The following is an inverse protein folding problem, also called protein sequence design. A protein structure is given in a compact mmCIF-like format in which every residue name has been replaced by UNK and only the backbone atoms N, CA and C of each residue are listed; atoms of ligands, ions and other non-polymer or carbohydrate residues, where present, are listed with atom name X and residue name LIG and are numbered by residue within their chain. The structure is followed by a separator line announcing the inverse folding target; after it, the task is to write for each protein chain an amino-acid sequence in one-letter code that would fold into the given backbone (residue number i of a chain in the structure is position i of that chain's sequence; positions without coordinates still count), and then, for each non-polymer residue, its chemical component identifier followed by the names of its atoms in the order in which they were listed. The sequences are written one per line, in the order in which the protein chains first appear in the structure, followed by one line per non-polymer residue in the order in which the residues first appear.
data_IF_808959452079
#
_entry.id   IF_808959452079
#
_cell.length_a   1.000
_cell.length_b   1.000
_cell.length_c   1.000
_cell.angle_alpha   90.00
_cell.angle_beta   90.00
_cell.angle_gamma   90.00
#
_symmetry.space_group_name_H-M   'P 1'
#
loop_
_entity.id
_entity.type
_entity.pdbx_description
1 polymer ?
#
# COMPACT_ATOMS: atom_id res chain seq x y z
N UNK A 1 -16.38 -33.97 -24.04
CA UNK A 1 -16.14 -33.35 -22.89
C UNK A 1 -17.13 -32.21 -22.73
N UNK A 2 -16.97 -31.56 -21.30
CA UNK A 2 -18.00 -30.14 -21.22
C UNK A 2 -17.45 -29.32 -20.92
N UNK A 3 -17.79 -28.15 -20.85
CA UNK A 3 -16.87 -26.61 -20.46
C UNK A 3 -17.04 -26.64 -19.02
N UNK A 4 -16.03 -25.98 -17.85
CA UNK A 4 -15.40 -25.89 -16.39
C UNK A 4 -16.60 -24.99 -16.37
N UNK A 5 -17.00 -24.35 -17.30
CA UNK A 5 -17.16 -22.75 -16.97
C UNK A 5 -18.87 -22.68 -17.15
N UNK A 6 -19.66 -23.32 -18.25
CA UNK A 6 -20.84 -23.26 -18.16
C UNK A 6 -22.00 -24.15 -18.41
N UNK A 7 -21.02 -25.60 -18.38
CA UNK A 7 -21.48 -27.00 -18.79
C UNK A 7 -21.38 -27.65 -19.92
N UNK A 8 -21.90 -26.76 -20.75
CA UNK A 8 -22.15 -27.28 -22.79
C UNK A 8 -20.92 -28.00 -22.89
N UNK A 9 -21.82 -29.38 -23.83
CA UNK A 9 -20.60 -30.03 -24.68
C UNK A 9 -19.91 -29.56 -25.64
N UNK A 10 -18.58 -29.42 -25.60
CA UNK A 10 -17.70 -29.48 -26.12
C UNK A 10 -17.42 -30.10 -26.84
N UNK A 11 -16.76 -30.12 -28.85
CA UNK A 11 -16.29 -31.17 -29.54
C UNK A 11 -14.79 -31.15 -28.98
N UNK A 12 -14.35 -32.56 -29.63
CA UNK A 12 -13.19 -32.83 -28.88
C UNK A 12 -12.10 -32.23 -29.11
N UNK A 13 -11.64 -31.27 -30.10
CA UNK A 13 -10.26 -30.36 -30.21
C UNK A 13 -11.01 -29.01 -29.38
N UNK A 14 -11.81 -28.50 -29.16
CA UNK A 14 -12.30 -27.10 -28.88
C UNK A 14 -11.35 -26.92 -27.99
N UNK A 15 -10.45 -25.62 -28.58
CA UNK A 15 -9.39 -24.60 -27.90
C UNK A 15 -10.57 -23.21 -26.99
N UNK A 16 -11.62 -23.03 -27.27
CA UNK A 16 -12.54 -21.78 -26.71
C UNK A 16 -14.06 -22.40 -26.66
N UNK A 17 -14.81 -22.36 -25.30
CA UNK A 17 -16.29 -22.70 -25.56
C UNK A 17 -17.49 -22.03 -26.64
N UNK A 18 -18.19 -22.24 -27.56
CA UNK A 18 -18.73 -21.82 -28.36
C UNK A 18 -19.71 -20.73 -28.01
N UNK A 19 -20.41 -21.07 -26.62
CA UNK A 19 -21.57 -20.87 -25.78
C UNK A 19 -21.41 -19.12 -25.02
N UNK A 20 -20.03 -19.58 -24.29
CA UNK A 20 -19.38 -18.68 -22.98
C UNK A 20 -18.32 -18.02 -23.29
N UNK A 21 -17.63 -18.10 -24.89
CA UNK A 21 -16.52 -17.56 -25.12
C UNK A 21 -14.83 -18.30 -24.33
N UNK A 22 -15.18 -18.52 -23.31
CA UNK A 22 -13.55 -18.81 -22.46
C UNK A 22 -13.06 -20.09 -23.17
N UNK A 23 -11.80 -19.95 -22.44
CA UNK A 23 -10.76 -20.67 -23.42
C UNK A 23 -10.69 -22.19 -22.15
N UNK A 24 -10.88 -23.57 -23.26
CA UNK A 24 -10.96 -24.90 -22.80
C UNK A 24 -9.36 -24.99 -22.62
N UNK A 25 -8.85 -25.26 -21.30
CA UNK A 25 -7.74 -25.85 -20.79
C UNK A 25 -6.99 -27.07 -21.58
N UNK A 26 -6.44 -26.84 -22.32
CA UNK A 26 -5.94 -28.95 -23.20
C UNK A 26 -4.89 -29.18 -22.59
N UNK A 27 -5.60 -30.22 -21.83
CA UNK A 27 -5.46 -31.40 -21.25
C UNK A 27 -4.45 -32.25 -21.89
N UNK A 28 -2.92 -31.89 -21.65
CA UNK A 28 -1.97 -32.74 -21.98
C UNK A 28 -1.93 -34.55 -21.87
N UNK A 29 -1.92 -35.13 -22.42
CA UNK A 29 -1.85 -36.97 -22.29
C UNK A 29 -1.04 -36.85 -20.97
N UNK A 30 -1.82 -37.93 -20.07
CA UNK A 30 -0.97 -38.61 -19.43
C UNK A 30 0.32 -39.83 -19.59
N UNK A 31 1.22 -39.97 -18.93
CA UNK A 31 1.96 -41.35 -18.74
C UNK A 31 1.23 -41.95 -18.14
N UNK A 32 1.14 -43.59 -18.30
CA UNK A 32 0.32 -44.20 -17.44
C UNK A 32 1.37 -44.88 -16.56
N UNK A 33 1.06 -44.76 -14.75
CA UNK A 33 1.26 -45.41 -13.88
C UNK A 33 0.67 -46.64 -12.89
N UNK A 34 -0.03 -47.45 -13.74
CA UNK A 34 -0.55 -48.30 -13.30
C UNK A 34 0.54 -49.78 -13.80
N UNK A 35 1.75 -50.13 -11.97
CA UNK A 35 2.30 -50.82 -11.72
C UNK A 35 3.12 -50.71 -10.54
N UNK A 36 2.33 -50.24 -9.47
CA UNK A 36 3.42 -50.68 -8.27
C UNK A 36 2.40 -50.70 -7.17
N UNK A 37 2.28 -51.53 -6.46
CA UNK A 37 1.81 -52.00 -4.83
C UNK A 37 0.51 -52.67 -4.52
N UNK A 38 0.15 -53.19 -4.85
CA UNK A 38 -0.95 -54.23 -4.33
C UNK A 38 -0.43 -54.12 -2.45
N UNK A 39 -1.57 -54.63 -2.22
CA UNK A 39 -1.76 -54.70 -0.26
C UNK A 39 -1.34 -53.90 0.62
N UNK A 40 -2.16 -52.98 1.47
CA UNK A 40 -2.19 -53.57 2.64
C UNK A 40 -3.35 -52.24 3.24
N UNK A 41 -4.81 -53.22 4.17
CA UNK A 41 -5.72 -53.01 4.89
C UNK A 41 -5.37 -52.26 6.44
N UNK A 42 -5.37 -51.39 6.27
CA UNK A 42 -5.30 -51.00 7.73
C UNK A 42 -6.10 -49.95 7.83
N UNK A 43 -7.02 -50.29 9.07
CA UNK A 43 -8.04 -49.98 9.79
C UNK A 43 -7.87 -48.58 10.73
N UNK A 44 -9.27 -48.00 10.09
CA UNK A 44 -9.91 -46.45 11.11
C UNK A 44 -8.93 -46.39 11.89
N UNK A 45 -8.68 -44.72 12.46
CA UNK A 45 -8.84 -44.16 13.59
C UNK A 45 -8.82 -42.74 13.27
N UNK A 46 -9.88 -41.72 13.64
CA UNK A 46 -10.40 -40.38 13.82
C UNK A 46 -9.27 -40.40 14.89
N UNK A 47 -8.91 -38.90 14.54
CA UNK A 47 -8.17 -38.06 15.56
C UNK A 47 -9.11 -36.94 15.94
N UNK A 48 -9.48 -36.90 16.69
CA UNK A 48 -9.76 -35.80 18.20
C UNK A 48 -9.92 -33.85 17.16
N UNK A 49 -10.94 -33.86 18.13
CA UNK A 49 -11.68 -32.68 17.89
C UNK A 49 -10.47 -31.49 18.60
N UNK A 50 -9.78 -30.76 17.57
CA UNK A 50 -9.11 -29.80 18.19
C UNK A 50 -10.19 -28.63 18.22
N UNK A 51 -10.19 -28.33 19.82
CA UNK A 51 -11.46 -27.36 20.21
C UNK A 51 -10.85 -25.84 19.32
N UNK A 52 -11.86 -25.31 18.97
CA UNK A 52 -11.90 -24.18 18.70
C UNK A 52 -11.93 -23.36 19.86
N UNK A 53 -10.03 -22.60 19.62
CA UNK A 53 -9.80 -21.53 20.47
C UNK A 53 -10.20 -19.82 19.88
N UNK A 54 -11.20 -19.54 20.36
CA UNK A 54 -12.09 -18.30 20.52
C UNK A 54 -10.93 -17.24 20.04
N UNK A 55 -10.24 -16.79 19.07
CA UNK A 55 -9.73 -15.94 18.94
C UNK A 55 -10.94 -14.42 19.04
N UNK A 56 -10.83 -13.76 19.88
CA UNK A 56 -11.52 -12.55 19.44
C UNK A 56 -11.10 -11.78 18.29
N UNK A 57 -12.35 -11.74 16.92
CA UNK A 57 -12.03 -11.56 16.24
C UNK A 57 -12.61 -9.95 16.41
N UNK A 58 -12.15 -9.10 16.43
CA UNK A 58 -12.51 -7.61 16.55
C UNK A 58 -12.27 -7.23 14.97
N UNK A 59 -13.43 -7.48 14.80
CA UNK A 59 -14.10 -7.32 13.00
C UNK A 59 -13.73 -5.93 12.85
N UNK A 60 -12.98 -5.38 12.72
CA UNK A 60 -12.24 -4.44 11.78
C UNK A 60 -12.85 -4.36 10.42
N UNK A 61 -14.00 -4.02 10.05
CA UNK A 61 -15.12 -4.56 8.87
C UNK A 61 -13.89 -4.02 7.61
N UNK A 62 -12.85 -4.33 7.31
CA UNK A 62 -12.22 -4.41 6.09
C UNK A 62 -13.18 -3.49 4.48
N UNK A 63 -13.50 -2.21 5.16
CA UNK A 63 -14.68 -1.80 4.00
C UNK A 63 -13.83 -1.25 2.86
N UNK A 64 -13.68 -2.27 1.61
CA UNK A 64 -12.83 -2.31 0.84
C UNK A 64 -13.56 -0.62 -0.32
N UNK A 65 -13.45 0.06 0.78
CA UNK A 65 -13.74 1.73 -0.34
C UNK A 65 -12.42 2.78 -0.24
N UNK A 66 -12.46 3.04 -1.45
CA UNK A 66 -11.61 3.90 -2.09
C UNK A 66 -11.78 5.57 -1.43
N UNK A 67 -10.77 5.56 -0.33
CA UNK A 67 -10.26 6.88 0.11
C UNK A 67 -9.24 8.01 -0.01
N UNK A 68 -9.17 8.70 -1.27
CA UNK A 68 -8.37 9.19 -1.85
C UNK A 68 -7.88 10.02 -0.95
N UNK A 69 -8.64 10.59 -0.31
CA UNK A 69 -8.01 11.91 1.19
C UNK A 69 -7.59 11.66 1.56
N UNK A 70 -8.12 10.58 2.67
CA UNK A 70 -7.49 9.77 4.03
C UNK A 70 -5.87 9.50 3.29
N UNK A 71 -5.47 8.66 1.73
CA UNK A 71 -4.25 8.08 1.57
C UNK A 71 -3.19 9.58 1.44
N UNK A 72 -4.09 10.62 0.78
CA UNK A 72 -3.39 11.75 0.66
C UNK A 72 -2.55 12.86 1.94
N UNK A 73 -4.03 12.59 2.90
CA UNK A 73 -3.24 12.71 4.18
C UNK A 73 -2.63 12.02 5.10
N UNK A 74 -2.45 11.11 4.94
CA UNK A 74 -1.41 10.31 5.09
C UNK A 74 0.01 10.21 5.24
N UNK A 75 -0.31 10.34 4.20
CA UNK A 75 1.06 10.90 3.41
C UNK A 75 1.74 12.04 3.56
N UNK A 76 0.76 13.22 3.46
CA UNK A 76 1.44 14.77 3.89
C UNK A 76 1.82 14.55 5.15
N UNK A 77 1.09 14.34 6.15
CA UNK A 77 1.39 13.81 7.47
C UNK A 77 2.81 13.54 7.86
N UNK A 78 3.13 12.22 7.13
CA UNK A 78 4.21 11.58 6.65
C UNK A 78 5.44 12.41 6.61
N UNK A 79 5.43 12.91 5.64
CA UNK A 79 6.28 13.85 5.12
C UNK A 79 6.69 15.20 5.98
N UNK A 80 5.35 15.78 6.73
CA UNK A 80 5.78 16.58 7.63
C UNK A 80 6.18 16.50 9.30
N UNK A 81 6.01 15.37 9.52
CA UNK A 81 6.86 14.42 10.25
C UNK A 81 8.12 14.37 10.26
N UNK A 82 8.39 13.71 8.95
CA UNK A 82 10.06 13.18 8.54
C UNK A 82 10.37 14.86 8.62
N UNK A 83 10.42 15.76 7.21
CA UNK A 83 10.29 17.25 7.18
C UNK A 83 11.04 18.04 8.69
N UNK A 84 9.72 18.17 9.76
CA UNK A 84 10.10 18.79 11.04
C UNK A 84 11.25 17.95 11.70
N UNK A 85 11.21 16.37 12.04
CA UNK A 85 12.47 15.83 12.11
C UNK A 85 13.55 16.23 11.85
N UNK A 86 13.73 15.94 10.21
CA UNK A 86 15.10 16.47 9.77
C UNK A 86 15.66 18.52 10.33
N UNK A 87 14.57 19.03 10.50
CA UNK A 87 14.33 20.40 11.13
C UNK A 87 14.99 20.61 12.44
N UNK A 88 14.76 19.85 12.98
CA UNK A 88 14.58 19.45 14.66
C UNK A 88 16.75 19.26 14.45
N UNK A 89 16.87 17.88 13.80
CA UNK A 89 18.28 17.47 13.98
C UNK A 89 19.32 18.40 13.23
N UNK A 90 18.64 19.11 12.23
CA UNK A 90 19.55 20.26 11.87
C UNK A 90 19.52 21.31 12.74
N UNK A 91 18.68 21.93 13.19
CA UNK A 91 18.92 23.19 14.32
C UNK A 91 19.92 22.33 15.55
N UNK A 92 19.91 21.51 16.29
CA UNK A 92 20.60 20.58 16.86
C UNK A 92 22.15 20.39 16.62
N UNK A 93 22.08 19.57 15.57
CA UNK A 93 23.68 19.13 15.23
C UNK A 93 24.53 20.91 13.95
N UNK A 94 23.37 21.23 13.38
CA UNK A 94 24.20 22.75 12.59
C UNK A 94 23.75 23.81 12.78
N UNK A 95 23.75 24.27 13.77
CA UNK A 95 23.33 25.55 14.32
C UNK A 95 24.38 26.50 13.31
N UNK A 96 25.38 26.57 13.09
CA UNK A 96 26.30 27.34 12.41
C UNK A 96 25.64 27.32 10.90
N UNK A 97 24.58 26.66 10.32
CA UNK A 97 24.15 26.56 9.01
C UNK A 97 22.57 26.79 9.12
N UNK A 98 21.85 27.94 9.61
CA UNK A 98 20.94 28.16 9.50
C UNK A 98 20.27 27.62 8.25
N UNK A 99 18.68 27.38 8.23
CA UNK A 99 17.74 27.30 7.12
C UNK A 99 17.22 28.33 6.82
N UNK A 100 17.31 29.10 6.39
CA UNK A 100 17.43 30.64 5.22
C UNK A 100 15.93 30.15 3.93
N UNK A 101 15.35 31.43 3.76
CA UNK A 101 14.18 31.70 2.81
C UNK A 101 14.92 30.71 1.21
N UNK A 102 16.54 31.01 1.49
CA UNK A 102 17.38 30.54 0.00
C UNK A 102 17.38 29.16 -0.37
N UNK A 103 17.72 28.67 1.10
CA UNK A 103 18.05 26.94 1.16
C UNK A 103 16.90 26.51 1.47
N UNK A 104 15.51 26.84 2.06
CA UNK A 104 14.43 25.98 2.56
C UNK A 104 13.67 24.87 1.77
N UNK A 105 13.66 25.54 0.34
CA UNK A 105 12.92 24.49 -0.94
C UNK A 105 14.46 23.59 -0.93
N UNK A 106 15.13 23.81 -1.01
CA UNK A 106 16.70 22.67 -1.39
C UNK A 106 16.61 21.66 -0.26
N UNK A 107 16.70 22.13 1.11
CA UNK A 107 16.60 21.25 1.98
C UNK A 107 14.56 20.72 1.83
N UNK A 108 13.91 21.16 1.53
CA UNK A 108 12.42 20.73 1.45
C UNK A 108 12.24 19.75 0.45
N UNK A 109 13.28 19.60 -0.60
CA UNK A 109 13.75 18.30 -1.60
C UNK A 109 13.85 17.23 -0.92
N UNK A 110 14.93 17.29 -0.40
CA UNK A 110 16.12 16.34 0.13
C UNK A 110 15.36 16.03 1.24
N UNK A 111 14.52 16.43 2.29
CA UNK A 111 13.50 15.99 2.79
C UNK A 111 12.99 15.25 2.37
N UNK A 112 12.23 15.49 1.23
CA UNK A 112 11.29 14.68 0.47
C UNK A 112 11.77 13.21 -0.35
N UNK A 113 13.11 13.87 -0.50
CA UNK A 113 13.79 12.77 -1.22
C UNK A 113 14.47 11.53 -0.64
N UNK A 114 14.91 11.72 0.66
CA UNK A 114 15.25 11.18 1.91
C UNK A 114 14.21 10.25 2.45
N UNK A 115 12.83 10.94 2.39
CA UNK A 115 11.38 9.54 2.67
C UNK A 115 11.54 8.51 1.96
N UNK A 116 11.89 8.63 0.93
CA UNK A 116 11.82 7.73 0.02
C UNK A 116 12.36 6.20 0.14
N UNK A 117 13.53 6.26 1.10
CA UNK A 117 14.40 5.62 1.56
C UNK A 117 13.82 4.91 3.20
N UNK A 118 13.18 5.97 4.30
CA UNK A 118 12.40 5.76 4.98
C UNK A 118 11.18 5.08 5.14
N UNK A 119 10.49 5.75 4.02
CA UNK A 119 9.30 4.88 4.05
C UNK A 119 9.07 3.35 3.72
N UNK A 120 9.80 2.63 2.86
CA UNK A 120 10.07 1.79 2.60
C UNK A 120 10.49 1.10 3.78
N UNK A 121 11.64 1.46 4.55
CA UNK A 121 11.99 1.07 5.47
C UNK A 121 11.19 0.78 7.07
N UNK A 122 10.01 1.34 7.75
CA UNK A 122 8.86 1.55 8.04
C UNK A 122 7.98 0.27 7.81
N UNK A 123 7.94 0.25 6.27
CA UNK A 123 7.08 -0.39 5.87
C UNK A 123 7.15 -1.87 6.02
N UNK A 124 8.74 -2.28 5.54
CA UNK A 124 9.48 -3.17 5.72
C UNK A 124 9.05 -4.16 7.11
N UNK A 125 9.70 -3.11 7.88
CA UNK A 125 10.00 -3.32 9.24
C UNK A 125 8.39 -3.57 10.28
N UNK A 126 7.70 -2.08 10.37
CA UNK A 126 6.74 -2.00 11.07
C UNK A 126 5.56 -2.11 10.36
N UNK A 127 5.52 -2.80 9.00
CA UNK A 127 4.27 -3.31 7.88
C UNK A 127 3.44 -1.55 8.02
N UNK A 128 3.62 -0.42 8.31
CA UNK A 128 3.15 1.05 8.15
C UNK A 128 3.96 1.65 8.74
N UNK A 129 3.23 3.21 8.38
CA UNK A 129 3.94 4.49 8.74
C UNK A 129 2.93 4.94 9.61
N UNK A 130 3.73 5.87 10.51
CA UNK A 130 2.87 6.66 11.62
C UNK A 130 1.31 7.92 11.27
N UNK A 131 1.93 8.31 9.58
CA UNK A 131 0.83 8.60 9.20
C UNK A 131 -0.69 7.76 8.51
N UNK A 132 -0.13 6.48 8.37
CA UNK A 132 -0.87 5.30 7.57
C UNK A 132 -1.16 4.59 8.87
N UNK A 133 -0.76 4.63 9.77
CA UNK A 133 -0.95 4.21 11.29
C UNK A 133 -2.64 4.85 11.94
N UNK A 134 -1.81 6.34 11.97
CA UNK A 134 -3.07 7.44 12.44
C UNK A 134 -4.16 7.04 11.87
N UNK A 135 -4.51 7.18 10.40
CA UNK A 135 -5.35 7.72 9.40
C UNK A 135 -6.06 5.98 9.11
N UNK A 136 -5.91 4.88 9.88
CA UNK A 136 -6.01 3.30 9.58
C UNK A 136 -5.98 2.66 8.21
N UNK A 137 -5.05 3.61 7.00
CA UNK A 137 -4.82 3.04 6.05
C UNK A 137 -3.37 1.97 5.95
N UNK A 138 -4.13 0.74 5.73
CA UNK A 138 -3.34 -0.29 5.52
C UNK A 138 -2.45 -0.88 4.16
N UNK A 139 -1.16 -0.79 3.49
CA UNK A 139 -0.39 -0.84 2.60
C UNK A 139 -0.81 -2.69 2.62
N UNK A 140 -1.43 -3.42 1.50
CA UNK A 140 -1.45 -5.16 1.46
C UNK A 140 -0.60 -4.98 0.36
N UNK A 141 0.38 -6.28 0.46
CA UNK A 141 0.82 -6.66 -0.96
C UNK A 141 0.55 -8.21 -1.39
N UNK A 142 -0.15 -8.42 -2.56
CA UNK A 142 -0.14 -9.75 -2.39
C UNK A 142 0.52 -11.05 -3.42
N UNK A 143 1.78 -10.56 -3.09
CA UNK A 143 3.02 -11.88 -3.26
C UNK A 143 2.70 -12.70 -2.72
N UNK A 144 4.02 -13.49 -2.98
CA UNK A 144 4.01 -14.82 -2.35
C UNK A 144 4.86 -15.14 -0.80
N UNK A 145 5.69 -13.42 -0.48
CA UNK A 145 5.96 -14.04 0.67
C UNK A 145 6.11 -12.33 1.26
N UNK A 146 6.37 -12.13 2.33
CA UNK A 146 6.36 -10.89 3.17
C UNK A 146 6.68 -9.46 2.45
N UNK A 147 6.55 -8.35 2.31
CA UNK A 147 6.73 -7.06 1.72
C UNK A 147 8.34 -7.00 1.80
N UNK A 148 9.37 -6.95 0.92
CA UNK A 148 10.80 -6.53 1.40
C UNK A 148 10.97 -4.95 1.44
N UNK A 149 11.95 -5.03 1.97
CA UNK A 149 12.48 -3.39 1.76
C UNK A 149 12.92 -2.73 0.11
N UNK A 150 12.93 -4.15 -0.70
CA UNK A 150 13.56 -3.57 -2.00
C UNK A 150 12.20 -3.22 -3.01
N UNK A 151 11.10 -4.44 -2.59
CA UNK A 151 9.55 -3.95 -3.00
C UNK A 151 9.06 -2.69 -2.66
N UNK A 152 9.15 -2.35 -1.77
CA UNK A 152 8.56 -1.32 -0.92
C UNK A 152 9.31 0.30 -1.58
N UNK A 153 10.30 -0.22 -1.76
CA UNK A 153 11.51 0.89 -2.18
C UNK A 153 10.91 1.39 -3.77
N UNK A 154 10.68 0.39 -4.30
CA UNK A 154 10.56 0.56 -5.76
C UNK A 154 8.97 1.48 -5.92
N UNK A 155 8.57 0.86 -5.27
CA UNK A 155 6.69 1.72 -5.21
C UNK A 155 7.14 2.99 -4.69
N UNK A 156 8.06 3.45 -3.73
CA UNK A 156 8.44 4.73 -2.85
C UNK A 156 8.66 5.49 -3.79
N UNK A 157 9.92 5.03 -4.78
CA UNK A 157 10.50 5.51 -6.14
C UNK A 157 9.49 6.09 -6.96
N UNK A 158 8.60 5.35 -7.58
CA UNK A 158 7.25 5.45 -8.23
C UNK A 158 6.71 7.07 -7.47
N UNK A 159 6.32 6.40 -6.55
CA UNK A 159 5.02 7.65 -5.70
C UNK A 159 5.85 8.80 -5.73
N UNK A 160 7.45 8.67 -5.67
CA UNK A 160 7.98 10.26 -5.05
C UNK A 160 8.01 10.78 -7.18
N UNK A 161 8.16 10.27 -8.07
CA UNK A 161 8.35 10.31 -9.24
C UNK A 161 6.81 10.79 -10.12
N UNK A 162 6.32 9.65 -9.72
CA UNK A 162 4.60 10.32 -10.63
C UNK A 162 3.57 10.32 -10.21
N UNK A 163 3.71 10.16 -8.63
CA UNK A 163 2.26 11.09 -7.92
C UNK A 163 2.94 12.45 -7.10
N UNK A 164 4.26 12.84 -6.52
CA UNK A 164 4.81 14.09 -6.22
C UNK A 164 5.67 14.47 -7.06
N UNK A 165 6.23 14.07 -8.40
CA UNK A 165 6.53 15.10 -9.24
C UNK A 165 8.11 15.64 -8.67
N UNK A 166 8.61 14.62 -7.75
CA UNK A 166 9.89 15.07 -7.31
C UNK A 166 9.92 16.35 -6.34
N UNK A 167 8.57 17.06 -6.44
CA UNK A 167 8.54 17.78 -5.35
C UNK A 167 8.16 18.85 -5.91
N UNK A 168 8.15 19.22 -7.08
CA UNK A 168 7.56 20.39 -8.43
C UNK A 168 6.25 21.05 -8.13
N UNK A 169 6.05 22.20 -7.31
CA UNK A 169 4.93 22.67 -7.22
C UNK A 169 3.74 22.40 -8.36
N UNK A 170 3.76 22.86 -9.69
CA UNK A 170 3.15 22.88 -10.38
C UNK A 170 2.69 21.66 -11.34
N UNK A 171 3.84 20.71 -11.46
CA UNK A 171 3.92 19.72 -11.86
C UNK A 171 2.95 18.26 -11.08
N UNK A 172 3.37 18.51 -9.50
CA UNK A 172 3.02 17.52 -8.60
C UNK A 172 1.58 18.18 -8.76
N UNK A 173 0.73 19.02 -8.96
CA UNK A 173 -0.68 18.91 -8.31
C UNK A 173 -1.01 18.70 -9.86
N UNK A 174 -0.80 18.70 -11.12
CA UNK A 174 -1.54 17.98 -11.63
C UNK A 174 -1.00 16.16 -11.77
N UNK A 175 -0.02 15.34 -11.23
CA UNK A 175 0.04 14.72 -11.24
C UNK A 175 -1.07 14.00 -10.27
N UNK A 176 -1.01 14.61 -8.66
CA UNK A 176 -1.58 14.11 -8.07
C UNK A 176 -3.64 14.53 -8.32
N UNK A 177 -3.53 15.05 -9.61
CA UNK A 177 -5.43 15.06 -9.64
C UNK A 177 -5.56 14.37 -10.72
N UNK A 178 -4.37 13.89 -11.41
CA UNK A 178 -4.42 12.41 -12.30
C UNK A 178 -4.39 11.23 -11.13
N UNK A 179 -3.52 10.93 -10.37
CA UNK A 179 -3.67 9.82 -9.48
C UNK A 179 -4.78 10.00 -8.78
N UNK A 180 -5.35 10.99 -8.52
CA UNK A 180 -6.88 11.26 -7.82
C UNK A 180 -8.05 10.42 -8.68
N UNK A 181 -8.26 11.03 -9.69
CA UNK A 181 -9.10 10.45 -11.10
C UNK A 181 -8.51 8.90 -11.49
N UNK A 182 -7.43 8.55 -11.22
CA UNK A 182 -7.19 7.22 -11.78
C UNK A 182 -7.66 6.30 -10.21
N UNK A 183 -7.34 6.97 -9.32
CA UNK A 183 -7.93 6.13 -7.59
C UNK A 183 -9.50 6.13 -8.16
N UNK A 184 -10.24 7.00 -8.04
CA UNK A 184 -11.40 7.12 -8.06
C UNK A 184 -12.04 5.98 -9.56
N UNK A 185 -11.36 6.02 -10.53
CA UNK A 185 -12.04 5.19 -11.57
C UNK A 185 -11.37 3.69 -11.59
N UNK A 186 -10.64 3.74 -11.03
CA UNK A 186 -9.56 2.03 -10.87
C UNK A 186 -9.83 1.67 -9.92
N UNK A 187 -9.94 2.43 -8.11
CA UNK A 187 -9.58 1.71 -7.15
C UNK A 187 -8.19 1.35 -7.07
N UNK A 188 -7.30 1.66 -7.61
CA UNK A 188 -5.84 1.68 -7.75
C UNK A 188 -5.10 3.17 -8.08
N UNK A 189 -3.73 2.93 -7.55
CA UNK A 189 -2.77 3.73 -8.55
C UNK A 189 -2.11 3.13 -9.35
N UNK A 190 -1.14 3.80 -10.40
CA UNK A 190 -0.43 2.82 -10.97
C UNK A 190 0.40 2.48 -10.86
N UNK A 191 1.43 3.15 -9.82
CA UNK A 191 2.57 2.37 -9.03
C UNK A 191 2.04 1.03 -7.63
N UNK A 192 0.87 1.47 -7.94
CA UNK A 192 -0.02 0.53 -6.91
C UNK A 192 0.26 -0.98 -7.60
N UNK A 193 -0.62 -1.15 -8.80
CA UNK A 193 -0.83 -1.68 -9.73
C UNK A 193 0.33 -2.40 -9.88
N UNK A 194 1.14 -2.07 -11.05
CA UNK A 194 2.31 -2.59 -11.06
C UNK A 194 3.24 -3.68 -10.01
N UNK A 195 3.37 -3.11 -8.75
CA UNK A 195 4.08 -3.55 -7.81
C UNK A 195 3.05 -4.48 -6.91
N UNK A 196 1.73 -4.89 -7.27
CA UNK A 196 0.66 -5.63 -6.97
C UNK A 196 0.25 -5.21 -5.10
N UNK A 197 0.84 -3.97 -5.14
CA UNK A 197 0.04 -3.41 -4.14
C UNK A 197 -1.46 -3.37 -3.58
N UNK A 198 -2.38 -3.21 -2.87
CA UNK A 198 -3.95 -2.77 -2.71
C UNK A 198 -3.70 -1.48 -1.43
N UNK A 199 -4.32 -0.43 -1.38
CA UNK A 199 -4.42 -0.20 -0.24
C UNK A 199 -6.00 -0.35 0.47
N UNK A 200 -6.25 -0.72 1.93
CA UNK A 200 -7.48 -0.98 2.23
C UNK A 200 -7.44 0.42 3.80
N UNK A 201 -8.69 0.41 3.86
CA UNK A 201 -8.94 1.83 4.80
C UNK A 201 -9.60 1.10 5.96
N UNK A 202 -9.08 1.11 6.95
CA UNK A 202 -9.96 0.91 8.32
C UNK A 202 -11.34 2.39 9.00
N UNK A 203 -12.23 1.57 9.93
CA UNK A 203 -12.87 3.04 10.19
C UNK A 203 -12.31 3.79 11.63
N UNK A 204 -12.01 5.08 10.92
CA UNK A 204 -11.26 5.44 11.83
C UNK A 204 -12.38 6.28 12.73
N UNK A 205 -11.82 6.56 14.15
CA UNK A 205 -12.48 6.62 15.07
C UNK A 205 -12.67 8.20 15.53
N UNK A 206 -13.51 9.11 16.00
CA UNK A 206 -13.76 10.25 16.28
C UNK A 206 -12.09 11.15 16.85
N UNK A 207 -11.90 10.62 17.98
CA UNK A 207 -10.89 10.91 18.53
C UNK A 207 -9.27 11.12 17.65
N UNK A 208 -9.07 9.70 16.37
CA UNK A 208 -8.40 9.89 15.81
C UNK A 208 -8.29 10.90 15.05
N UNK A 209 -9.50 11.22 14.36
CA UNK A 209 -9.73 12.65 13.77
C UNK A 209 -9.42 13.83 14.17
N UNK A 210 -9.85 13.97 15.32
CA UNK A 210 -9.27 15.33 16.01
C UNK A 210 -8.23 15.18 16.30
N UNK A 211 -7.49 14.38 16.59
CA UNK A 211 -5.93 14.53 17.15
C UNK A 211 -5.04 14.73 15.42
N UNK A 212 -5.44 14.08 14.36
CA UNK A 212 -4.98 14.28 13.05
C UNK A 212 -5.26 15.93 12.66
N UNK A 213 -6.93 16.44 12.88
CA UNK A 213 -7.19 18.03 12.86
C UNK A 213 -6.12 18.83 13.83
N UNK A 214 -5.77 18.66 15.13
CA UNK A 214 -5.02 19.29 15.56
C UNK A 214 -3.87 19.18 15.40
N UNK A 215 -2.95 18.16 14.88
CA UNK A 215 -1.81 17.92 14.62
C UNK A 215 -1.32 18.88 13.15
N UNK A 216 -2.15 19.07 12.09
CA UNK A 216 -2.41 20.08 11.30
C UNK A 216 -2.43 21.53 11.56
N UNK A 217 -3.46 21.75 12.72
CA UNK A 217 -3.37 23.18 13.08
C UNK A 217 -1.91 23.61 14.09
N UNK A 218 -1.42 22.89 14.31
CA UNK A 218 -0.51 22.88 15.17
C UNK A 218 0.57 23.24 14.41
N UNK A 219 1.27 22.53 13.07
CA UNK A 219 1.86 22.34 12.12
C UNK A 219 2.37 23.22 11.16
N UNK A 220 0.62 23.64 10.82
CA UNK A 220 0.73 25.20 10.04
C UNK A 220 1.06 26.50 10.85
N UNK A 221 0.62 26.59 12.41
CA UNK A 221 0.81 27.71 13.13
C UNK A 221 2.45 27.59 13.53
N UNK A 222 2.65 26.93 13.51
CA UNK A 222 4.68 26.45 13.65
C UNK A 222 5.08 27.18 12.25
N UNK A 223 4.87 26.72 10.69
CA UNK A 223 4.88 27.32 9.31
C UNK A 223 4.22 29.01 9.50
N UNK A 224 3.52 29.56 10.24
CA UNK A 224 2.56 30.53 10.25
C UNK A 224 4.07 31.50 11.04
N UNK A 225 3.95 30.98 11.94
CA UNK A 225 4.66 31.96 13.38
C UNK A 225 6.11 32.24 12.30
N UNK A 226 7.07 31.16 12.09
CA UNK A 226 8.35 30.78 11.33
C UNK A 226 8.32 31.44 10.27
N UNK A 227 6.85 32.21 9.78
CA UNK A 227 7.13 33.12 8.45
C UNK A 227 6.85 34.52 8.93
N UNK A 228 6.57 35.05 9.94
CA UNK A 228 6.75 36.37 10.46
C UNK A 228 8.08 36.77 10.47
N UNK A 229 8.00 38.18 9.54
CA UNK A 229 9.44 38.21 9.59
C UNK A 229 9.95 38.83 11.05
N UNK A 230 11.28 38.74 11.17
CA UNK A 230 11.68 38.91 12.71
C UNK A 230 11.93 41.10 12.35
N UNK A 231 11.14 41.82 12.67
CA UNK A 231 11.42 43.14 12.61
C UNK A 231 11.92 44.00 13.62
#
# INVERSE_FOLDING_TARGET
MFCTHCGTALPAQAQFCQACGKAVAASAASPNWLDAQVNKPTTFSTPESFSSSKIPTTEETDVNQVRPWVRFFARIFDIWLWSFTIGVLWGIFSPQLPITKENEYAIGLLALFTWVFVEPFCLSTFGTTPGKFLLKTRLIYNGPHALTYGQALKRSVKVWWRGLAAGFPFINLGTLIYAYRMLRANGRTTWDAEEGFKVSHGRIGTGRSLLVVALFIVFLAVIVVGSIPDN
#
